data_IF_808962855711
#
_entry.id   IF_808962855711
#
_cell.length_a   1.000
_cell.length_b   1.000
_cell.length_c   1.000
_cell.angle_alpha   90.00
_cell.angle_beta   90.00
_cell.angle_gamma   90.00
#
_symmetry.space_group_name_H-M   'P 1'
#
loop_
_entity.id
_entity.type
_entity.pdbx_description
1 polymer ?
#
# COMPACT_ATOMS: atom_id res chain seq x y z
N UNK A 1 2.67 5.01 10.74
CA UNK A 1 3.77 5.05 10.22
C UNK A 1 2.99 5.33 8.75
N UNK A 2 3.56 6.56 8.32
CA UNK A 2 2.95 7.20 6.89
C UNK A 2 3.69 6.36 6.20
N UNK A 3 3.23 5.63 4.83
CA UNK A 3 3.70 5.15 4.11
C UNK A 3 5.18 6.33 2.76
N UNK A 4 5.60 6.00 2.20
CA UNK A 4 6.09 6.64 1.49
C UNK A 4 6.47 5.82 0.16
N UNK A 5 5.33 6.00 -0.82
CA UNK A 5 5.41 5.50 -2.11
C UNK A 5 6.86 5.06 -2.70
N UNK A 6 7.61 6.30 -2.76
CA UNK A 6 9.12 6.14 -2.87
C UNK A 6 10.09 5.47 -2.61
N UNK A 7 9.85 4.40 -1.00
CA UNK A 7 10.55 3.51 -0.87
C UNK A 7 10.73 2.10 -1.78
N UNK A 8 11.45 1.12 -1.25
CA UNK A 8 10.67 -0.17 -2.20
C UNK A 8 9.49 -1.05 -1.87
N UNK A 9 9.15 -1.92 -2.49
CA UNK A 9 7.95 -2.43 -2.23
C UNK A 9 8.46 -3.47 -0.81
N UNK A 10 9.47 -3.91 -0.64
CA UNK A 10 10.01 -4.70 0.27
C UNK A 10 9.68 -3.84 1.70
N UNK A 11 10.34 -2.55 1.44
CA UNK A 11 10.65 -1.43 2.72
C UNK A 11 8.79 -1.10 3.08
N UNK A 12 7.85 -0.87 2.63
CA UNK A 12 6.48 -0.62 2.59
C UNK A 12 5.67 -1.85 2.76
N UNK A 13 6.18 -2.87 2.87
CA UNK A 13 6.05 -4.26 3.53
C UNK A 13 6.11 -4.63 4.72
N UNK A 14 7.28 -4.01 5.06
CA UNK A 14 8.19 -4.11 6.45
C UNK A 14 7.71 -3.20 7.02
N UNK A 15 6.96 -1.76 6.50
CA UNK A 15 6.44 -0.67 7.47
C UNK A 15 5.24 -1.48 8.17
N UNK A 16 4.36 -2.07 7.10
CA UNK A 16 2.97 -1.82 7.38
C UNK A 16 2.97 -3.26 8.55
N UNK A 17 4.00 -4.34 8.30
CA UNK A 17 4.36 -5.28 9.43
C UNK A 17 4.63 -4.91 10.88
N UNK A 18 5.53 -3.62 10.65
CA UNK A 18 6.18 -3.26 11.73
C UNK A 18 4.91 -2.43 12.79
N UNK A 19 3.98 -2.06 11.85
CA UNK A 19 3.05 -0.84 12.71
C UNK A 19 1.90 -1.82 12.92
N UNK A 20 1.53 -2.67 12.21
CA UNK A 20 0.18 -4.02 12.51
C UNK A 20 -0.41 -3.42 14.44
N UNK A 21 -1.41 -3.77 14.08
CA UNK A 21 -2.36 -3.58 15.80
C UNK A 21 -1.09 -4.13 16.75
N UNK A 22 -1.27 -3.73 17.99
CA UNK A 22 -1.57 -2.57 18.66
C UNK A 22 -1.62 -0.73 18.51
N UNK A 23 -0.46 -0.76 17.21
CA UNK A 23 -0.06 0.87 16.71
C UNK A 23 -1.23 1.14 15.92
N UNK A 24 -0.99 2.59 15.99
CA UNK A 24 -1.71 3.27 14.90
C UNK A 24 -2.09 2.63 13.66
N UNK A 25 -1.11 1.88 12.98
CA UNK A 25 -1.24 1.19 11.71
C UNK A 25 -0.04 2.21 10.49
N UNK A 26 0.29 1.56 9.50
CA UNK A 26 0.45 2.33 8.30
C UNK A 26 -0.65 3.16 7.53
N UNK A 27 -0.05 4.42 7.00
CA UNK A 27 -0.90 4.95 6.44
C UNK A 27 -0.55 5.58 5.48
N UNK A 28 -1.27 5.75 4.10
CA UNK A 28 -1.39 6.59 3.37
C UNK A 28 -2.55 7.22 2.83
N UNK A 29 -2.34 8.85 2.74
CA UNK A 29 -3.47 9.24 1.75
C UNK A 29 -4.28 9.26 0.51
N UNK A 30 -5.23 9.00 0.31
CA UNK A 30 -5.76 8.79 -1.15
C UNK A 30 -7.32 9.46 -1.59
N UNK A 31 -7.51 9.99 -2.96
CA UNK A 31 -8.95 10.62 -3.09
C UNK A 31 -9.08 11.60 -1.68
N UNK A 32 -8.46 12.26 -1.01
CA UNK A 32 -8.34 13.27 0.12
C UNK A 32 -8.61 12.56 1.01
N UNK A 33 -8.93 11.94 1.30
CA UNK A 33 -9.13 10.85 2.79
C UNK A 33 -8.04 9.86 2.97
N UNK A 34 -7.96 9.93 4.61
CA UNK A 34 -6.37 9.38 5.17
C UNK A 34 -7.27 7.51 5.35
N UNK A 35 -6.45 6.84 4.97
CA UNK A 35 -6.41 5.23 4.44
C UNK A 35 -5.03 5.30 5.45
N UNK A 36 -5.64 3.19 6.81
CA UNK A 36 -4.79 3.14 7.09
C UNK A 36 -4.37 1.22 6.77
N UNK A 37 -3.49 1.33 6.31
CA UNK A 37 -2.84 0.00 5.59
C UNK A 37 -2.63 -1.25 6.49
N UNK A 38 -3.44 -2.11 6.64
CA UNK A 38 -3.57 -3.09 7.83
C UNK A 38 -2.74 -4.44 7.18
N UNK A 39 -2.76 -4.87 6.39
CA UNK A 39 -1.97 -5.87 5.82
C UNK A 39 -1.71 -5.39 3.83
N UNK A 40 -0.75 -5.88 3.92
CA UNK A 40 -0.26 -6.04 2.34
C UNK A 40 1.08 -7.43 1.72
N UNK A 41 0.93 -7.84 0.49
CA UNK A 41 1.80 -8.72 0.19
C UNK A 41 2.58 -8.50 -0.90
N UNK A 42 3.93 -8.96 -0.47
CA UNK A 42 4.70 -8.69 -2.19
C UNK A 42 4.49 -9.87 -3.22
N UNK A 43 3.50 -10.79 -2.58
CA UNK A 43 3.28 -11.69 -3.92
C UNK A 43 1.47 -11.83 -3.95
N UNK A 44 1.13 -12.14 -4.78
CA UNK A 44 -0.09 -11.65 -5.55
C UNK A 44 -0.20 -11.84 -7.20
N UNK A 45 -1.48 -12.26 -7.91
CA UNK A 45 -1.26 -11.57 -9.44
C UNK A 45 -1.01 -10.00 -9.47
N UNK A 46 -0.39 -9.67 -10.49
CA UNK A 46 0.15 -7.97 -10.39
C UNK A 46 -0.96 -8.18 -11.82
N UNK A 47 -1.87 -7.24 -11.58
CA UNK A 47 -2.57 -7.10 -13.43
C UNK A 47 -1.50 -6.49 -13.96
N UNK A 48 -1.57 -6.46 -15.45
CA UNK A 48 -0.49 -6.40 -16.14
C UNK A 48 -0.93 -4.56 -16.43
N UNK A 49 -1.95 -3.62 -15.89
CA UNK A 49 -2.73 -2.60 -15.61
C UNK A 49 -2.04 -1.89 -15.11
N UNK A 50 -1.17 -2.36 -13.73
CA UNK A 50 -0.60 -1.84 -13.62
C UNK A 50 0.99 -0.84 -13.89
N UNK A 51 0.44 0.31 -13.71
CA UNK A 51 1.74 0.96 -14.08
C UNK A 51 2.74 1.37 -13.37
N UNK A 52 3.68 0.37 -12.72
CA UNK A 52 5.28 0.15 -12.55
C UNK A 52 5.94 1.56 -12.39
N UNK A 53 5.97 2.43 -13.55
CA UNK A 53 6.56 3.73 -13.41
C UNK A 53 6.12 4.61 -12.68
N UNK A 54 4.69 4.45 -11.69
CA UNK A 54 3.87 5.76 -11.29
C UNK A 54 3.37 5.28 -9.95
N UNK A 55 4.83 5.90 -8.85
CA UNK A 55 4.59 5.47 -7.35
C UNK A 55 3.20 5.81 -6.90
N UNK A 56 2.83 5.49 -5.64
CA UNK A 56 1.67 5.72 -5.67
C UNK A 56 0.55 4.41 -5.09
N UNK A 57 -1.21 5.03 -4.64
CA UNK A 57 -1.73 3.68 -4.93
C UNK A 57 -2.22 3.90 -6.39
N UNK A 58 -2.72 2.38 -6.78
CA UNK A 58 -3.43 2.37 -8.05
C UNK A 58 -4.67 1.04 -7.65
N UNK A 59 -5.62 1.91 -8.13
CA UNK A 59 -6.75 0.65 -8.10
C UNK A 59 -7.23 -0.27 -9.37
N UNK A 60 -7.06 -1.25 -9.74
CA UNK A 60 -7.27 -2.16 -10.84
C UNK A 60 -8.04 -3.47 -10.03
N UNK A 61 -9.51 -3.30 -10.79
CA UNK A 61 -10.35 -4.35 -10.99
C UNK A 61 -10.96 -5.42 -9.58
N UNK A 62 -11.03 -3.87 -8.61
CA UNK A 62 -11.11 -3.35 -7.38
C UNK A 62 -10.37 -4.16 -6.71
N UNK A 63 -9.44 -4.42 -6.66
CA UNK A 63 -8.26 -4.69 -5.74
C UNK A 63 -7.36 -3.75 -5.71
N UNK A 64 -6.49 -3.36 -4.69
CA UNK A 64 -5.63 -1.79 -4.67
C UNK A 64 -4.36 -2.80 -4.25
N UNK A 65 -3.22 -1.69 -5.29
CA UNK A 65 -1.89 -2.34 -5.13
C UNK A 65 -1.44 -0.59 -4.83
N UNK A 66 -0.14 -0.66 -4.21
CA UNK A 66 0.55 0.59 -3.64
C UNK A 66 1.88 0.26 -5.12
N UNK A 67 1.98 0.95 -6.19
CA UNK A 67 3.29 0.93 -6.63
C UNK A 67 4.87 1.58 -5.69
N UNK A 68 5.35 1.34 -5.86
CA UNK A 68 6.84 1.48 -4.85
C UNK A 68 8.11 2.00 -5.97
N UNK A 69 8.79 2.70 -5.53
CA UNK A 69 9.92 3.50 -6.16
C UNK A 69 10.88 2.55 -6.93
N UNK A 70 10.75 1.00 -6.41
CA UNK A 70 11.51 -0.05 -6.95
C UNK A 70 11.24 -0.52 -8.39
N UNK A 71 9.92 0.34 -8.97
CA UNK A 71 9.12 -0.24 -9.87
C UNK A 71 8.53 -1.58 -9.61
N UNK A 72 8.08 -1.89 -8.23
CA UNK A 72 7.64 -2.87 -8.10
C UNK A 72 6.11 -2.84 -6.85
N UNK A 73 5.64 -3.48 -7.27
CA UNK A 73 4.20 -3.43 -6.16
C UNK A 73 4.16 -4.31 -5.16
N UNK A 74 3.35 -3.78 -3.99
CA UNK A 74 2.47 -4.61 -2.70
C UNK A 74 1.03 -4.89 -3.10
N UNK A 75 0.31 -5.71 -2.80
CA UNK A 75 -0.74 -6.23 -3.03
C UNK A 75 -1.49 -5.27 -1.51
N UNK A 76 -2.48 -4.35 -1.78
CA UNK A 76 -3.08 -4.18 -0.40
C UNK A 76 -4.44 -5.01 -0.29
N UNK A 77 -4.13 -5.81 0.77
CA UNK A 77 -5.37 -7.01 1.28
C UNK A 77 -6.10 -6.45 1.94
N UNK A 78 -5.86 -5.31 3.06
CA UNK A 78 -7.04 -4.85 4.01
C UNK A 78 -6.34 -3.35 4.15
N UNK A 79 -7.16 -2.74 3.91
CA UNK A 79 -7.42 -0.69 4.71
C UNK A 79 -8.52 -1.05 4.72
N UNK A 80 -8.34 0.34 5.52
CA UNK A 80 -9.82 0.85 6.00
C UNK A 80 -9.66 2.76 6.28
N UNK A 81 -10.80 3.41 6.06
CA UNK A 81 -10.54 5.26 6.77
C UNK A 81 -10.06 5.02 8.38
N UNK A 82 -9.20 5.99 8.05
CA UNK A 82 -8.80 5.91 9.82
C UNK A 82 -10.03 6.86 11.07
N UNK A 83 -10.87 7.25 10.61
CA UNK A 83 -11.82 8.01 11.21
C UNK A 83 -13.29 6.62 11.34
N UNK A 84 -12.90 5.28 10.97
CA UNK A 84 -13.75 4.39 11.34
C UNK A 84 -14.03 3.89 12.44
#
# INVERSE_FOLDING_TARGET
GQILWQQTAQQVHNLVRAVAPPYPGAFTDWEGQRRIVARTSLIGPFPEELDLQAPGIQVVDNQVFGVCGDQRAVAILDWFPADS
#
